data_IF_319298576235
#
_entry.id   IF_319298576235
#
_cell.length_a   1.000
_cell.length_b   1.000
_cell.length_c   1.000
_cell.angle_alpha   90.00
_cell.angle_beta   90.00
_cell.angle_gamma   90.00
#
_symmetry.space_group_name_H-M   'P 1'
#
loop_
_entity.id
_entity.type
_entity.pdbx_description
1 polymer ?
#
# COMPACT_ATOMS: atom_id res chain seq x y z
N UNK A 1 -48.60 -43.74 -11.63
CA UNK A 1 -49.08 -44.06 -13.33
C UNK A 1 -49.62 -42.68 -13.74
N UNK A 2 -49.44 -42.57 -14.73
CA UNK A 2 -49.98 -41.24 -15.43
C UNK A 2 -49.94 -39.85 -15.77
N UNK A 3 -48.68 -39.44 -16.46
CA UNK A 3 -48.88 -38.27 -17.55
C UNK A 3 -50.24 -38.08 -17.82
N UNK A 4 -50.33 -36.96 -18.20
CA UNK A 4 -50.56 -35.94 -19.66
C UNK A 4 -49.41 -35.31 -20.04
N UNK A 5 -49.08 -35.42 -20.95
CA UNK A 5 -48.75 -34.41 -22.31
C UNK A 5 -50.36 -33.54 -23.07
N UNK A 6 -50.25 -32.76 -23.45
CA UNK A 6 -50.70 -31.96 -24.64
C UNK A 6 -50.32 -30.46 -25.02
N UNK A 7 -49.70 -30.55 -26.18
CA UNK A 7 -49.80 -29.23 -27.29
C UNK A 7 -51.18 -28.86 -27.74
N UNK A 8 -51.36 -27.58 -28.42
CA UNK A 8 -51.77 -27.14 -29.22
C UNK A 8 -53.00 -26.07 -28.79
N UNK A 9 -51.72 -24.69 -29.52
CA UNK A 9 -52.22 -23.93 -30.79
C UNK A 9 -54.30 -23.71 -31.49
N UNK A 10 -54.16 -22.55 -31.64
CA UNK A 10 -55.25 -21.96 -32.68
C UNK A 10 -56.43 -21.12 -31.53
N UNK A 11 -56.40 -19.67 -31.33
CA UNK A 11 -57.53 -19.24 -31.00
C UNK A 11 -57.43 -17.38 -31.55
N UNK A 12 -58.24 -17.66 -32.39
CA UNK A 12 -58.33 -16.05 -33.29
C UNK A 12 -59.30 -15.34 -32.28
N UNK A 13 -59.11 -14.11 -32.29
CA UNK A 13 -59.47 -12.95 -31.93
C UNK A 13 -59.34 -11.36 -32.41
N UNK A 14 -60.72 -10.90 -33.46
CA UNK A 14 -60.47 -9.42 -33.71
C UNK A 14 -61.23 -8.45 -32.87
N UNK A 15 -60.60 -7.24 -32.80
CA UNK A 15 -61.09 -6.30 -32.79
C UNK A 15 -60.64 -5.42 -33.34
N UNK A 16 -61.38 -4.55 -33.78
CA UNK A 16 -61.30 -3.63 -34.76
C UNK A 16 -60.79 -2.32 -34.25
N UNK A 17 -60.27 -1.29 -35.34
CA UNK A 17 -60.16 -0.18 -35.68
C UNK A 17 -59.25 0.93 -34.12
N UNK A 18 -58.22 1.78 -34.47
CA UNK A 18 -58.08 2.90 -35.53
C UNK A 18 -56.83 2.93 -35.75
N UNK A 19 -56.47 3.73 -36.95
CA UNK A 19 -55.56 3.98 -37.07
C UNK A 19 -55.30 5.48 -37.52
N UNK A 20 -54.24 6.07 -37.40
CA UNK A 20 -53.49 7.32 -37.13
C UNK A 20 -52.07 7.75 -36.55
N UNK A 21 -51.46 8.32 -37.49
CA UNK A 21 -50.05 8.82 -37.18
C UNK A 21 -48.69 8.63 -36.81
N UNK A 22 -48.04 8.23 -37.72
CA UNK A 22 -46.93 8.37 -37.51
C UNK A 22 -46.20 9.74 -36.60
N UNK A 23 -44.95 8.92 -35.43
CA UNK A 23 -44.74 9.81 -34.38
C UNK A 23 -43.70 9.34 -33.95
N UNK A 24 -42.48 8.88 -34.28
CA UNK A 24 -41.58 7.57 -33.87
C UNK A 24 -40.62 8.71 -32.58
N UNK A 25 -40.88 8.25 -31.49
CA UNK A 25 -39.17 9.06 -30.76
C UNK A 25 -39.50 7.67 -29.36
N UNK A 26 -38.24 6.88 -29.60
CA UNK A 26 -38.20 5.70 -28.07
C UNK A 26 -38.49 6.04 -26.89
N UNK A 27 -39.11 5.88 -26.23
CA UNK A 27 -39.73 6.17 -25.25
C UNK A 27 -37.71 5.68 -24.46
N UNK A 28 -37.12 6.36 -24.09
CA UNK A 28 -35.53 5.62 -23.53
C UNK A 28 -35.61 5.79 -22.03
N UNK A 29 -35.21 4.38 -21.58
CA UNK A 29 -35.00 4.41 -20.49
C UNK A 29 -33.83 5.22 -20.27
N UNK A 30 -33.44 6.39 -19.08
CA UNK A 30 -32.26 6.94 -18.60
C UNK A 30 -31.82 5.35 -17.98
N UNK A 31 -30.94 5.09 -18.23
CA UNK A 31 -29.98 4.17 -17.84
C UNK A 31 -28.86 4.78 -17.63
N UNK A 32 -28.69 5.46 -16.14
CA UNK A 32 -27.56 5.88 -15.55
C UNK A 32 -26.24 5.32 -16.28
N UNK A 33 -25.34 6.12 -16.67
CA UNK A 33 -24.41 5.45 -17.74
C UNK A 33 -23.22 5.45 -16.44
N UNK A 34 -22.64 3.70 -16.47
CA UNK A 34 -21.27 3.42 -15.63
C UNK A 34 -20.51 4.40 -15.78
N UNK A 35 -20.13 4.99 -14.45
CA UNK A 35 -19.47 5.93 -14.13
C UNK A 35 -17.91 6.22 -14.94
N UNK A 36 -17.38 6.43 -15.57
CA UNK A 36 -16.20 6.51 -16.31
C UNK A 36 -15.29 7.01 -15.54
N UNK A 37 -14.58 5.77 -15.04
CA UNK A 37 -12.94 6.01 -14.17
C UNK A 37 -12.72 6.61 -15.23
N UNK A 38 -11.78 7.97 -15.14
CA UNK A 38 -10.57 8.01 -16.06
C UNK A 38 -9.89 6.63 -16.47
N UNK A 39 -9.35 6.93 -17.89
CA UNK A 39 -8.59 6.05 -18.35
C UNK A 39 -7.22 6.26 -17.07
N UNK A 40 -6.47 5.27 -16.49
CA UNK A 40 -5.54 5.20 -15.50
C UNK A 40 -4.48 6.01 -16.35
N UNK A 41 -4.05 6.72 -15.70
CA UNK A 41 -2.81 7.26 -16.59
C UNK A 41 -1.72 6.37 -16.71
N UNK A 42 -1.33 6.58 -18.27
CA UNK A 42 -0.64 5.14 -18.55
C UNK A 42 0.80 5.36 -17.95
N UNK A 43 1.54 4.28 -17.12
CA UNK A 43 1.87 4.06 -16.65
C UNK A 43 3.60 4.69 -16.94
N UNK A 44 3.87 6.05 -16.65
CA UNK A 44 4.85 6.37 -17.48
C UNK A 44 6.18 5.46 -17.42
N UNK A 45 6.20 4.01 -16.61
CA UNK A 45 7.52 3.15 -16.52
C UNK A 45 7.12 2.22 -17.70
N UNK A 46 5.79 1.80 -18.31
CA UNK A 46 5.56 0.64 -19.69
C UNK A 46 6.34 1.44 -20.74
N UNK A 47 6.94 2.62 -20.82
CA UNK A 47 7.57 3.17 -21.53
C UNK A 47 9.21 3.17 -21.30
N UNK A 48 9.67 3.24 -20.46
CA UNK A 48 11.11 3.47 -20.17
C UNK A 48 11.20 2.20 -19.33
N UNK A 49 12.13 0.91 -19.69
CA UNK A 49 12.50 -0.12 -19.39
C UNK A 49 13.41 0.14 -17.56
N UNK A 50 12.80 -0.30 -16.90
CA UNK A 50 13.58 -0.76 -15.45
C UNK A 50 14.91 -0.17 -15.45
N UNK A 51 16.03 -1.00 -16.33
CA UNK A 51 17.43 -0.52 -16.93
C UNK A 51 17.47 0.97 -16.83
N UNK A 52 17.01 1.63 -17.43
CA UNK A 52 17.12 3.21 -17.47
C UNK A 52 17.37 3.86 -16.47
N UNK A 53 16.15 3.58 -15.69
CA UNK A 53 15.53 3.98 -14.10
C UNK A 53 17.12 4.00 -13.20
N UNK A 54 17.36 2.69 -12.91
CA UNK A 54 18.92 2.21 -12.33
C UNK A 54 20.05 2.82 -12.45
N UNK A 55 20.08 3.59 -14.12
CA UNK A 55 21.38 4.15 -14.74
C UNK A 55 21.34 5.71 -14.49
N UNK A 56 20.30 6.23 -14.05
CA UNK A 56 20.01 7.70 -13.92
C UNK A 56 20.15 7.91 -12.48
N UNK A 57 20.25 7.08 -11.50
CA UNK A 57 19.73 7.36 -9.87
C UNK A 57 21.72 7.40 -9.86
N UNK A 58 21.97 8.38 -9.23
CA UNK A 58 23.32 8.55 -7.93
C UNK A 58 22.93 7.41 -7.02
N UNK A 59 23.50 6.31 -7.45
CA UNK A 59 23.54 5.17 -6.31
C UNK A 59 24.16 5.32 -5.01
N UNK A 60 23.09 5.45 -3.88
CA UNK A 60 23.44 5.69 -2.65
C UNK A 60 24.77 4.91 -1.69
N UNK A 61 25.51 6.31 -2.12
CA UNK A 61 26.81 5.79 -1.32
C UNK A 61 26.86 5.02 0.49
N UNK A 62 26.55 4.48 0.44
CA UNK A 62 26.54 3.30 2.30
C UNK A 62 26.56 2.00 2.37
N UNK A 63 26.62 1.52 3.63
CA UNK A 63 26.14 0.29 4.16
C UNK A 63 25.21 -0.15 3.09
N UNK A 64 24.74 -1.45 2.64
CA UNK A 64 24.08 -1.96 2.48
C UNK A 64 23.02 -3.07 2.87
N UNK A 65 21.75 -3.14 3.51
CA UNK A 65 21.66 -4.74 3.92
C UNK A 65 20.17 -4.88 2.98
N UNK A 66 20.43 -5.98 2.71
CA UNK A 66 19.18 -6.98 2.01
C UNK A 66 18.23 -7.53 2.29
N UNK A 67 17.46 -7.41 2.41
CA UNK A 67 16.22 -7.82 2.76
C UNK A 67 15.69 -8.94 1.77
N UNK A 68 14.67 -9.75 2.07
CA UNK A 68 13.82 -10.66 0.90
C UNK A 68 13.30 -9.87 -0.12
N UNK A 69 12.50 -8.94 0.74
CA UNK A 69 11.65 -7.32 -0.47
C UNK A 69 11.93 -6.29 -0.16
N UNK A 70 13.26 -6.35 -0.34
CA UNK A 70 13.40 -4.69 0.16
C UNK A 70 15.05 -4.36 0.03
N UNK A 71 15.04 -3.35 0.03
CA UNK A 71 16.90 -3.21 0.41
C UNK A 71 17.10 -1.70 1.44
N UNK A 72 17.74 -1.71 2.22
CA UNK A 72 18.27 -0.45 3.25
C UNK A 72 19.45 -0.18 2.93
N UNK A 73 19.78 0.98 2.62
CA UNK A 73 20.97 1.94 2.68
C UNK A 73 21.32 2.49 3.39
N UNK A 74 22.33 2.67 4.54
CA UNK A 74 22.70 3.48 5.39
C UNK A 74 23.70 4.67 4.65
N UNK A 75 23.23 6.03 4.72
CA UNK A 75 24.61 6.75 4.34
C UNK A 75 25.66 6.94 5.12
N UNK A 76 26.41 7.11 4.09
CA UNK A 76 28.11 7.33 5.18
C UNK A 76 28.02 7.85 6.61
N UNK A 77 27.60 9.27 6.69
CA UNK A 77 27.04 9.85 7.66
C UNK A 77 26.31 9.46 8.29
N UNK A 78 25.65 8.42 8.33
CA UNK A 78 24.48 7.73 9.01
C UNK A 78 22.95 8.57 9.09
N UNK A 79 23.05 9.93 8.58
CA UNK A 79 21.87 11.03 8.98
C UNK A 79 21.14 10.78 7.96
N UNK A 80 20.92 10.23 6.90
CA UNK A 80 20.16 9.21 5.49
C UNK A 80 19.81 7.83 5.54
N UNK A 81 18.80 7.64 5.73
CA UNK A 81 18.55 6.19 5.22
C UNK A 81 17.90 6.08 3.86
N UNK A 82 18.27 5.14 3.36
CA UNK A 82 17.81 5.05 1.70
C UNK A 82 16.64 3.72 1.66
N UNK A 83 15.28 3.28 1.56
CA UNK A 83 14.80 2.19 1.45
C UNK A 83 14.28 2.11 0.21
N UNK A 84 14.60 0.46 -0.68
CA UNK A 84 13.66 0.17 -1.81
C UNK A 84 13.08 -0.61 -1.67
N UNK A 85 11.46 -0.84 -2.38
CA UNK A 85 10.42 -1.36 -2.64
C UNK A 85 10.29 -1.67 -3.70
N UNK A 86 10.46 -3.41 -3.97
CA UNK A 86 10.31 -3.55 -5.50
C UNK A 86 9.09 -3.75 -5.53
N UNK A 87 7.99 -3.96 -4.66
CA UNK A 87 6.77 -3.46 -5.11
C UNK A 87 5.87 -2.04 -5.69
N UNK A 88 6.76 -1.44 -5.42
CA UNK A 88 6.68 0.00 -5.49
C UNK A 88 7.71 0.60 -7.15
N UNK A 89 8.52 -0.32 -7.08
CA UNK A 89 9.82 -0.21 -8.07
C UNK A 89 10.57 1.21 -7.47
N UNK A 90 10.46 1.70 -6.21
CA UNK A 90 10.63 2.77 -5.83
C UNK A 90 12.15 2.90 -4.84
N UNK A 91 13.04 4.08 -4.97
CA UNK A 91 13.50 4.29 -3.86
C UNK A 91 13.25 5.46 -2.93
N UNK A 92 13.06 5.40 -1.76
CA UNK A 92 12.72 6.27 -0.82
C UNK A 92 14.14 6.90 0.18
N UNK A 93 13.73 7.93 0.51
CA UNK A 93 14.74 8.09 1.84
C UNK A 93 14.30 8.74 2.87
N UNK A 94 15.02 8.48 3.89
CA UNK A 94 14.01 9.31 5.41
C UNK A 94 15.57 10.04 6.06
N UNK A 95 15.82 11.07 6.56
CA UNK A 95 16.54 12.21 7.40
C UNK A 95 15.62 11.40 8.68
N UNK A 96 17.27 10.85 9.39
CA UNK A 96 17.16 10.43 10.59
C UNK A 96 17.74 11.33 11.11
N UNK A 97 17.13 11.21 12.62
CA UNK A 97 17.30 12.57 13.67
C UNK A 97 17.96 11.53 14.78
N UNK A 98 19.30 12.23 15.06
CA UNK A 98 20.51 11.86 15.65
C UNK A 98 20.89 12.60 16.75
N UNK A 99 20.14 13.26 17.97
CA UNK A 99 20.82 13.76 19.11
C UNK A 99 22.30 13.36 19.15
N UNK A 100 22.65 12.58 19.21
CA UNK A 100 23.92 11.75 20.33
C UNK A 100 24.97 11.28 19.20
N UNK A 101 24.81 11.09 18.10
CA UNK A 101 25.52 10.34 16.95
C UNK A 101 25.61 8.76 16.88
N UNK A 102 24.73 8.32 17.23
CA UNK A 102 24.35 7.18 17.32
C UNK A 102 24.19 6.47 16.15
N UNK A 103 25.19 5.49 15.95
CA UNK A 103 24.81 4.52 15.00
C UNK A 103 23.32 3.70 14.71
N UNK A 104 23.22 3.43 13.56
CA UNK A 104 21.48 3.46 12.91
C UNK A 104 22.03 1.88 12.58
N UNK A 105 21.43 0.95 12.90
CA UNK A 105 21.26 -0.36 13.30
C UNK A 105 19.90 -1.16 12.74
N UNK A 106 19.76 -0.76 11.57
CA UNK A 106 18.40 -1.68 11.17
C UNK A 106 17.92 -3.01 11.72
N UNK A 107 17.20 -3.54 12.08
CA UNK A 107 16.51 -4.72 11.96
C UNK A 107 15.67 -4.74 10.68
N UNK A 108 15.99 -6.43 9.89
CA UNK A 108 15.23 -6.16 8.90
C UNK A 108 15.02 -7.69 8.78
N UNK A 109 13.43 -7.41 8.44
CA UNK A 109 12.76 -8.23 8.16
C UNK A 109 12.17 -9.16 6.60
N UNK A 110 11.20 -9.96 6.89
CA UNK A 110 11.42 -10.30 4.54
C UNK A 110 10.84 -9.01 3.77
N UNK A 111 10.30 -8.52 4.69
CA UNK A 111 9.68 -7.22 4.09
C UNK A 111 9.61 -5.62 4.73
N UNK A 112 10.14 -5.85 5.90
CA UNK A 112 10.00 -4.69 6.30
C UNK A 112 11.60 -4.11 7.34
N UNK A 113 11.76 -2.98 7.34
CA UNK A 113 13.05 -2.76 8.65
C UNK A 113 12.51 -1.89 9.39
N UNK A 114 13.33 -1.72 10.67
CA UNK A 114 12.60 -1.18 11.77
C UNK A 114 14.18 -0.88 12.46
N UNK A 115 14.27 0.33 12.87
CA UNK A 115 15.53 1.17 14.05
C UNK A 115 14.81 1.82 14.69
N UNK A 116 15.26 1.69 16.12
CA UNK A 116 15.49 3.44 16.99
C UNK A 116 16.73 4.24 17.02
N UNK A 117 16.42 5.42 16.51
CA UNK A 117 17.30 6.33 16.88
C UNK A 117 17.30 7.88 17.69
N UNK A 118 18.12 8.11 18.97
CA UNK A 118 17.69 9.04 19.45
C UNK A 118 15.69 8.67 19.82
N UNK A 119 15.33 9.88 20.00
CA UNK A 119 14.18 9.80 20.53
C UNK A 119 12.43 9.22 19.49
N UNK A 120 13.46 8.76 18.45
CA UNK A 120 12.09 7.92 17.08
C UNK A 120 12.78 6.70 16.90
N UNK A 121 11.36 5.72 16.85
CA UNK A 121 11.43 4.51 16.11
C UNK A 121 11.43 5.12 14.72
N UNK A 122 11.72 4.32 13.77
CA UNK A 122 11.64 4.70 12.05
C UNK A 122 11.54 3.01 11.50
N UNK A 123 10.52 2.69 10.79
CA UNK A 123 9.98 2.02 10.54
C UNK A 123 9.21 2.38 8.57
N UNK A 124 10.64 1.03 7.75
CA UNK A 124 9.88 1.44 6.01
C UNK A 124 9.87 0.39 5.63
N UNK A 125 8.20 0.22 5.16
CA UNK A 125 7.74 -0.72 4.60
C UNK A 125 8.04 -0.93 2.87
N UNK A 126 8.21 -2.72 2.75
CA UNK A 126 8.78 -3.09 1.61
C UNK A 126 7.06 -3.17 1.01
N UNK A 127 6.44 -3.24 0.97
CA UNK A 127 4.73 -3.08 0.86
C UNK A 127 4.32 -1.66 0.00
N UNK A 128 4.34 -0.59 0.74
CA UNK A 128 4.11 0.46 0.67
C UNK A 128 5.05 1.66 0.14
N UNK A 129 6.63 0.93 -0.20
CA UNK A 129 7.91 1.89 -0.26
C UNK A 129 7.70 3.05 0.59
N UNK A 130 7.32 2.96 1.77
CA UNK A 130 7.24 4.65 2.01
C UNK A 130 8.20 4.17 3.58
N UNK A 131 8.47 5.66 4.30
CA UNK A 131 9.08 5.33 5.87
C UNK A 131 8.58 6.07 6.58
N UNK A 132 7.82 5.41 7.70
CA UNK A 132 7.30 6.07 9.20
C UNK A 132 8.02 6.24 10.32
N UNK A 133 8.00 7.22 11.20
CA UNK A 133 8.61 7.57 12.38
C UNK A 133 8.02 7.55 13.55
N UNK A 134 7.92 6.86 14.91
CA UNK A 134 7.48 7.39 15.42
C UNK A 134 7.74 7.78 16.89
N UNK A 135 7.72 8.86 17.63
CA UNK A 135 8.50 9.22 18.70
C UNK A 135 8.27 8.61 19.76
N UNK A 136 9.33 8.80 20.73
CA UNK A 136 9.42 7.53 22.01
C UNK A 136 9.90 8.62 23.23
N UNK A 137 9.70 8.52 24.40
CA UNK A 137 10.53 9.38 25.31
C UNK A 137 11.56 9.04 25.40
N UNK A 138 12.39 9.98 25.69
CA UNK A 138 13.67 10.72 25.37
C UNK A 138 14.58 9.86 26.28
N UNK A 139 15.78 9.29 25.77
CA UNK A 139 16.56 7.96 26.36
C UNK A 139 16.07 6.76 26.85
N UNK A 140 15.15 6.23 26.22
CA UNK A 140 14.69 4.70 26.78
C UNK A 140 15.22 3.94 25.48
N UNK A 141 15.85 3.01 25.36
CA UNK A 141 16.03 2.00 24.33
C UNK A 141 15.03 1.02 24.61
N UNK A 142 14.32 1.26 23.14
CA UNK A 142 13.01 -0.08 22.51
C UNK A 142 13.88 -1.15 22.56
N UNK A 143 13.02 -2.47 23.29
CA UNK A 143 13.41 -3.93 23.07
C UNK A 143 12.55 -4.09 21.71
N UNK A 144 13.05 -3.83 20.20
CA UNK A 144 12.62 -4.32 18.92
C UNK A 144 12.82 -5.56 18.87
N UNK A 145 11.70 -6.42 18.03
CA UNK A 145 11.55 -7.73 17.65
C UNK A 145 10.49 -7.62 16.20
N UNK A 146 10.81 -8.36 15.19
CA UNK A 146 9.89 -8.36 13.92
C UNK A 146 9.49 -9.84 14.30
N UNK A 147 8.35 -9.37 13.66
CA UNK A 147 7.35 -10.67 13.09
C UNK A 147 7.18 -10.52 11.71
N UNK A 148 6.70 -11.23 11.20
CA UNK A 148 5.60 -11.19 9.69
C UNK A 148 5.49 -10.16 9.34
N UNK A 149 4.41 -10.12 9.82
CA UNK A 149 2.95 -8.62 9.82
C UNK A 149 3.49 -7.76 10.33
N UNK A 150 4.29 -7.74 11.56
CA UNK A 150 4.58 -6.16 12.15
C UNK A 150 5.73 -6.38 12.80
N UNK A 151 6.61 -5.15 13.31
CA UNK A 151 7.44 -5.32 14.53
C UNK A 151 6.75 -4.36 15.51
N UNK A 152 7.23 -4.99 16.85
CA UNK A 152 6.86 -5.00 18.06
C UNK A 152 8.19 -4.02 18.82
N UNK A 153 7.53 -3.02 19.60
CA UNK A 153 8.67 -2.30 20.60
C UNK A 153 7.95 -2.02 21.92
N UNK A 154 8.94 -2.31 22.82
CA UNK A 154 8.70 -2.75 24.05
C UNK A 154 9.12 -1.45 24.94
N UNK A 155 8.30 -0.56 25.51
CA UNK A 155 9.49 0.73 26.69
C UNK A 155 8.22 0.52 27.85
N UNK A 156 8.80 -0.41 28.88
CA UNK A 156 7.56 -0.36 30.23
C UNK A 156 6.15 -0.62 30.00
N UNK A 157 5.28 0.21 29.79
CA UNK A 157 3.35 -0.44 29.74
C UNK A 157 2.98 0.17 27.99
N UNK A 158 4.06 1.29 27.21
CA UNK A 158 4.04 1.11 26.25
C UNK A 158 4.45 0.41 25.20
N UNK A 159 3.72 -0.12 24.08
CA UNK A 159 3.41 -1.07 22.98
C UNK A 159 3.59 -0.02 21.47
N UNK A 160 4.43 -0.48 20.93
CA UNK A 160 4.80 0.30 19.90
C UNK A 160 4.70 -0.58 18.76
N UNK A 161 3.87 -1.31 18.03
CA UNK A 161 3.07 -1.86 16.54
C UNK A 161 3.55 -0.74 15.07
N UNK A 162 5.12 -1.79 14.48
CA UNK A 162 4.83 -0.91 12.79
C UNK A 162 4.03 -2.17 11.92
N UNK A 163 3.11 -1.76 11.16
CA UNK A 163 2.46 -2.50 10.38
C UNK A 163 3.19 -2.47 8.87
N UNK A 164 3.75 -3.57 8.94
CA UNK A 164 3.91 -4.25 7.08
C UNK A 164 3.09 -3.75 5.94
N UNK A 165 1.86 -3.93 5.95
CA UNK A 165 0.96 -3.74 5.10
C UNK A 165 0.67 -2.15 4.97
N UNK A 166 0.36 -1.53 5.95
CA UNK A 166 0.26 -0.14 6.03
C UNK A 166 1.35 0.94 6.29
N UNK A 167 2.09 0.26 6.81
CA UNK A 167 3.28 1.59 6.92
C UNK A 167 3.26 1.95 7.96
N UNK A 168 2.69 2.02 9.00
CA UNK A 168 2.43 3.16 9.89
C UNK A 168 2.61 2.36 11.18
N UNK A 169 2.90 3.71 12.14
CA UNK A 169 3.09 3.43 13.24
C UNK A 169 2.10 3.51 13.96
N UNK A 170 1.57 2.57 15.16
CA UNK A 170 0.52 2.41 16.26
C UNK A 170 1.02 2.45 17.71
N UNK A 171 0.57 3.12 18.72
CA UNK A 171 1.30 3.31 19.93
C UNK A 171 -0.29 2.80 21.07
N UNK A 172 0.15 1.47 22.16
CA UNK A 172 -0.65 1.47 22.97
C UNK A 172 0.17 1.64 24.27
N UNK A 173 -0.44 1.98 25.32
CA UNK A 173 -0.23 2.35 26.51
C UNK A 173 -1.22 1.48 27.48
N UNK A 174 -1.04 0.89 28.17
CA UNK A 174 -1.24 0.30 29.24
C UNK A 174 -1.77 0.76 30.45
N UNK A 175 -0.81 1.65 30.88
CA UNK A 175 -1.50 2.89 31.82
C UNK A 175 -2.34 4.11 31.48
N UNK A 176 -3.14 3.83 30.64
CA UNK A 176 -3.88 4.77 30.05
C UNK A 176 -5.53 4.04 30.69
N UNK A 177 -5.98 5.17 31.28
CA UNK A 177 -7.70 3.98 31.58
C UNK A 177 -8.56 4.53 30.59
#
# INVERSE_FOLDING_TARGET
MNCPSRKNKSGLICVLMISLMVGGAAFLQAQEAPNRVAPAEPDPFAAQGQADYFSQMKKPEGQYIIGEKLIIVIAKDHKTVWGYSPATGKWNSKKVHKPNGEKVVPMIGGNMACFQAGDRLYGFSGTTGYWASQAVDDGEKVALSLYDEFALGIIGTRYYTFSRTTGSWDMLDTKLP
#
